data_IF_133845553118
#
_entry.id   IF_133845553118
#
_cell.length_a   1.000
_cell.length_b   1.000
_cell.length_c   1.000
_cell.angle_alpha   90.00
_cell.angle_beta   90.00
_cell.angle_gamma   90.00
#
_symmetry.space_group_name_H-M   'P 1'
#
loop_
_entity.id
_entity.type
_entity.pdbx_description
1 polymer ?
#
# COMPACT_ATOMS: atom_id res chain seq x y z
N UNK A 1 -21.03 6.11 -0.30
CA UNK A 1 -20.66 4.97 -0.96
C UNK A 1 -21.91 4.72 -0.37
N UNK A 2 -23.20 4.99 -1.26
CA UNK A 2 -24.67 4.70 -1.03
C UNK A 2 -24.79 5.52 0.34
N UNK A 3 -26.11 5.10 1.03
CA UNK A 3 -25.97 5.62 2.39
C UNK A 3 -25.67 4.74 3.45
N UNK A 4 -24.65 4.30 3.08
CA UNK A 4 -23.75 3.17 3.86
C UNK A 4 -22.75 4.02 4.93
N UNK A 5 -22.79 4.01 6.16
CA UNK A 5 -22.08 4.51 7.12
C UNK A 5 -20.76 3.69 7.26
N UNK A 6 -19.35 4.48 7.09
CA UNK A 6 -18.00 3.88 7.49
C UNK A 6 -18.07 4.36 9.04
N UNK A 7 -17.40 3.71 9.79
CA UNK A 7 -17.28 4.00 11.15
C UNK A 7 -16.06 3.28 11.57
N UNK A 8 -15.16 4.03 12.69
CA UNK A 8 -14.17 3.56 13.90
C UNK A 8 -14.94 2.24 14.44
N UNK A 9 -15.70 2.46 15.03
CA UNK A 9 -16.71 2.04 16.02
C UNK A 9 -17.30 0.28 15.35
N UNK A 10 -17.37 0.11 14.14
CA UNK A 10 -17.33 -1.58 13.70
C UNK A 10 -16.25 -1.88 13.66
N UNK A 11 -14.79 -1.63 14.35
CA UNK A 11 -13.74 -2.25 13.88
C UNK A 11 -13.49 -2.07 16.13
N UNK A 12 -13.79 -1.79 16.37
CA UNK A 12 -14.22 -1.65 17.93
C UNK A 12 -15.01 -2.47 18.52
N UNK A 13 -15.91 -2.86 18.31
CA UNK A 13 -16.83 -3.77 18.58
C UNK A 13 -16.33 -5.25 18.01
N UNK A 14 -16.05 -4.93 16.72
CA UNK A 14 -14.96 -6.55 17.14
C UNK A 14 -14.03 -6.80 17.33
N UNK A 15 -13.54 -5.67 17.89
CA UNK A 15 -12.10 -6.24 18.98
C UNK A 15 -12.54 -6.87 20.17
N UNK A 16 -13.96 -6.18 20.71
CA UNK A 16 -14.53 -6.40 21.51
C UNK A 16 -15.40 -7.79 22.26
N UNK A 17 -16.17 -7.99 20.68
CA UNK A 17 -17.18 -9.36 20.62
C UNK A 17 -16.47 -10.37 19.91
N UNK A 18 -15.20 -9.97 19.24
CA UNK A 18 -15.09 -11.39 19.21
C UNK A 18 -13.58 -11.79 19.50
N UNK A 19 -13.24 -13.45 19.40
CA UNK A 19 -11.80 -13.45 19.69
C UNK A 19 -10.49 -13.04 19.20
N UNK A 20 -9.72 -12.52 19.93
CA UNK A 20 -8.19 -12.20 19.19
C UNK A 20 -7.78 -12.93 18.32
N UNK A 21 -7.58 -13.96 18.04
CA UNK A 21 -7.36 -15.27 17.23
C UNK A 21 -8.05 -15.16 15.97
N UNK A 22 -9.23 -14.54 15.79
CA UNK A 22 -10.38 -14.77 14.76
C UNK A 22 -9.99 -13.38 13.56
N UNK A 23 -9.16 -12.18 14.30
CA UNK A 23 -9.21 -10.99 13.99
C UNK A 23 -7.37 -10.32 13.93
N UNK A 24 -6.64 -10.90 14.88
CA UNK A 24 -5.44 -10.45 14.91
C UNK A 24 -5.50 -8.86 15.11
N UNK A 25 -6.54 -8.24 15.91
CA UNK A 25 -6.21 -6.94 15.68
C UNK A 25 -6.17 -6.73 17.20
N UNK A 26 -5.83 -5.39 17.53
CA UNK A 26 -5.14 -4.83 18.86
C UNK A 26 -5.88 -3.34 19.14
N UNK A 27 -6.03 -2.46 20.08
CA UNK A 27 -6.61 -1.55 19.91
C UNK A 27 -5.97 -0.22 19.46
N UNK A 28 -4.59 -0.52 19.61
CA UNK A 28 -3.68 0.00 18.87
C UNK A 28 -3.31 0.41 17.55
N UNK A 29 -4.11 -0.74 16.93
CA UNK A 29 -4.00 -0.87 15.22
C UNK A 29 -5.10 0.28 14.76
N UNK A 30 -6.26 0.79 15.60
CA UNK A 30 -7.30 1.32 15.06
C UNK A 30 -6.97 2.77 15.77
N UNK A 31 -6.30 2.96 16.64
CA UNK A 31 -5.90 4.08 17.27
C UNK A 31 -4.76 4.37 17.28
N UNK A 32 -3.73 4.44 16.22
CA UNK A 32 -2.31 4.52 16.12
C UNK A 32 -2.06 5.74 16.85
N UNK A 33 -0.67 5.27 17.95
CA UNK A 33 -0.13 6.45 18.23
C UNK A 33 0.81 7.26 17.27
N UNK A 34 1.02 6.45 16.64
CA UNK A 34 2.17 6.90 15.58
C UNK A 34 1.07 6.25 13.83
N UNK A 35 0.53 7.60 13.36
CA UNK A 35 -0.12 7.86 12.14
C UNK A 35 0.64 7.55 10.91
N UNK A 36 1.85 7.43 11.14
CA UNK A 36 2.97 6.80 9.91
C UNK A 36 3.03 5.27 9.39
N UNK A 37 2.43 4.52 11.01
CA UNK A 37 2.39 2.77 10.95
C UNK A 37 1.77 2.40 10.10
N UNK A 38 2.66 2.33 9.41
CA UNK A 38 1.70 0.99 7.81
C UNK A 38 0.80 -0.04 8.34
N UNK A 39 1.97 -0.86 9.60
CA UNK A 39 1.82 -2.84 9.85
C UNK A 39 0.50 -1.98 10.53
N UNK A 40 -0.18 -0.74 10.98
CA UNK A 40 -1.87 -1.28 11.55
C UNK A 40 -2.57 -1.37 10.41
N UNK A 41 -2.69 -0.24 9.15
CA UNK A 41 -3.03 -0.46 8.19
C UNK A 41 -3.53 -1.45 7.26
N UNK A 42 -2.42 -2.36 7.18
CA UNK A 42 -2.03 -3.97 6.48
C UNK A 42 -3.28 -5.01 7.47
N UNK A 43 -3.17 -4.58 8.75
CA UNK A 43 -4.09 -5.33 9.56
C UNK A 43 -5.29 -5.26 9.87
N UNK A 44 -5.91 -3.60 9.73
CA UNK A 44 -7.45 -3.22 9.64
C UNK A 44 -7.88 -3.83 8.20
N UNK A 45 -7.14 -3.87 7.19
CA UNK A 45 -7.50 -4.27 5.92
C UNK A 45 -7.13 -5.93 5.72
N UNK A 46 -7.16 -6.40 6.52
CA UNK A 46 -6.56 -8.03 6.18
C UNK A 46 -7.90 -8.42 6.00
N UNK A 47 -7.67 -9.63 5.44
CA UNK A 47 -8.31 -11.04 4.65
C UNK A 47 -9.51 -10.90 6.01
N UNK A 48 -8.96 -11.49 6.86
CA UNK A 48 -9.82 -12.28 7.94
C UNK A 48 -10.47 -10.94 8.52
N UNK A 49 -9.93 -9.59 9.08
CA UNK A 49 -11.11 -8.69 9.36
C UNK A 49 -12.01 -8.34 8.10
N UNK A 50 -11.82 -8.48 7.05
CA UNK A 50 -12.74 -7.96 5.83
C UNK A 50 -14.05 -9.04 5.91
N UNK A 51 -13.57 -10.77 6.00
CA UNK A 51 -14.57 -11.57 6.40
C UNK A 51 -15.46 -11.26 7.92
N UNK A 52 -14.97 -11.04 8.78
CA UNK A 52 -15.44 -10.49 9.87
C UNK A 52 -16.61 -9.05 9.39
N UNK A 53 -16.30 -7.96 9.08
CA UNK A 53 -17.07 -6.75 8.23
C UNK A 53 -17.94 -7.67 7.64
N UNK A 54 -17.61 -8.57 6.60
CA UNK A 54 -18.61 -8.75 5.63
C UNK A 54 -20.07 -9.53 6.15
N UNK A 55 -19.88 -10.29 7.46
CA UNK A 55 -20.93 -11.28 7.94
C UNK A 55 -21.85 -10.33 8.33
N UNK A 56 -21.50 -9.18 8.77
CA UNK A 56 -22.53 -7.93 9.94
C UNK A 56 -23.07 -6.91 8.80
N UNK A 57 -24.22 -6.99 8.51
CA UNK A 57 -25.03 -6.03 7.26
C UNK A 57 -24.73 -4.15 7.70
N UNK A 58 -24.99 -4.35 9.05
CA UNK A 58 -24.38 -3.08 9.33
C UNK A 58 -22.87 -2.50 8.89
N UNK A 59 -21.61 -2.97 8.97
CA UNK A 59 -21.00 -3.02 8.76
C UNK A 59 -20.40 -2.54 7.13
N UNK A 60 -21.53 -2.71 6.24
CA UNK A 60 -21.01 -2.95 4.59
C UNK A 60 -20.20 -1.54 4.22
N UNK A 61 -20.59 -0.54 4.67
CA UNK A 61 -19.92 0.48 4.13
C UNK A 61 -18.49 0.28 4.63
N UNK A 62 -17.89 0.10 5.95
CA UNK A 62 -16.93 -0.03 6.26
C UNK A 62 -16.21 -1.00 5.89
N UNK A 63 -16.87 -2.53 5.16
CA UNK A 63 -16.31 -3.84 4.95
C UNK A 63 -15.49 -2.87 3.30
N UNK A 64 -16.64 -2.61 2.17
CA UNK A 64 -16.32 -1.84 1.24
C UNK A 64 -14.87 -1.02 1.02
N UNK A 65 -14.67 -0.30 2.17
CA UNK A 65 -14.05 0.97 2.44
C UNK A 65 -12.59 -0.04 2.69
N UNK A 66 -12.82 -0.69 3.48
CA UNK A 66 -11.56 -0.97 3.72
C UNK A 66 -11.25 -2.08 2.57
N UNK A 67 -11.81 -2.78 1.70
CA UNK A 67 -11.55 -3.96 0.63
C UNK A 67 -11.39 -2.92 -0.10
N UNK A 68 -11.46 -1.58 -1.01
CA UNK A 68 -10.70 -0.80 -1.25
C UNK A 68 -9.30 -0.87 -1.14
N UNK A 69 -9.04 -0.10 0.62
CA UNK A 69 -7.69 0.07 0.67
C UNK A 69 -6.74 -1.48 0.41
N UNK A 70 -7.36 -2.50 0.57
CA UNK A 70 -6.79 -3.94 0.51
C UNK A 70 -6.43 -4.69 -0.94
N UNK A 71 -7.37 -3.38 -2.10
CA UNK A 71 -7.34 -3.69 -3.42
C UNK A 71 -6.20 -3.02 -3.92
N UNK A 72 -6.29 -1.64 -3.44
CA UNK A 72 -4.56 -0.93 -3.22
C UNK A 72 -3.32 -1.49 -3.24
N UNK A 73 -3.83 -2.44 -2.04
CA UNK A 73 -2.03 -2.93 -1.44
C UNK A 73 -1.68 -3.79 -2.10
N UNK A 74 -2.91 -4.61 -2.81
CA UNK A 74 -2.69 -6.35 -3.48
C UNK A 74 -1.82 -5.34 -5.23
N UNK A 75 -2.72 -4.12 -5.57
CA UNK A 75 -2.34 -3.47 -7.10
C UNK A 75 -0.85 -2.99 -7.04
N UNK A 76 -0.16 -2.35 -6.08
CA UNK A 76 0.46 -1.75 -6.15
C UNK A 76 1.89 -1.71 -4.63
N UNK A 77 1.62 -2.65 -4.09
CA UNK A 77 2.87 -3.46 -2.75
C UNK A 77 2.71 -4.25 -2.60
N UNK A 78 1.96 -4.96 -2.60
CA UNK A 78 1.91 -6.92 -3.14
C UNK A 78 3.15 -7.82 -3.49
N UNK A 79 4.42 -8.34 -2.48
CA UNK A 79 4.99 -8.93 -4.15
C UNK A 79 4.76 -10.04 -4.77
N UNK A 80 3.89 -10.80 -4.41
CA UNK A 80 3.46 -12.28 -4.97
C UNK A 80 2.21 -11.88 -6.11
N UNK A 81 2.00 -11.00 -6.42
CA UNK A 81 0.91 -10.87 -7.38
C UNK A 81 0.88 -10.52 -8.70
N UNK A 82 0.36 -11.28 -8.81
CA UNK A 82 0.68 -10.93 -11.11
C UNK A 82 0.43 -10.12 -11.57
N UNK A 83 0.74 -9.63 -12.56
CA UNK A 83 0.44 -8.39 -13.35
C UNK A 83 -1.31 -8.25 -13.78
N UNK A 84 -1.24 -9.41 -13.78
CA UNK A 84 -3.21 -9.22 -14.04
C UNK A 84 -4.01 -8.94 -12.98
N UNK A 85 -3.64 -9.63 -12.00
CA UNK A 85 -4.24 -9.17 -10.51
C UNK A 85 -4.25 -7.86 -10.58
N UNK A 86 -2.42 -7.40 -10.80
CA UNK A 86 -2.99 -5.99 -10.19
C UNK A 86 -3.63 -4.91 -11.41
N UNK A 87 -3.56 -5.30 -12.09
CA UNK A 87 -4.58 -4.32 -12.58
C UNK A 87 -5.99 -4.43 -12.45
N UNK A 88 -6.18 -5.57 -12.17
CA UNK A 88 -7.63 -5.85 -12.05
C UNK A 88 -7.60 -5.02 -10.72
N UNK A 89 -7.22 -5.39 -9.60
CA UNK A 89 -7.31 -4.55 -8.24
C UNK A 89 -7.50 -2.94 -8.50
N UNK A 90 -6.29 -2.54 -9.01
CA UNK A 90 -6.28 -1.51 -9.31
C UNK A 90 -7.15 -0.12 -9.88
N UNK A 91 -7.71 -1.06 -11.04
CA UNK A 91 -8.78 -0.43 -12.17
C UNK A 91 -10.24 -1.12 -11.02
N UNK A 92 -10.14 -1.55 -10.63
CA UNK A 92 -11.82 -2.02 -10.10
C UNK A 92 -11.85 -0.62 -8.92
N UNK A 93 -10.23 -0.26 -8.58
CA UNK A 93 -10.48 0.90 -7.11
C UNK A 93 -10.75 2.06 -7.91
N UNK A 94 -9.98 2.50 -9.27
CA UNK A 94 -10.38 4.08 -9.94
C UNK A 94 -12.06 3.47 -10.36
N UNK A 95 -12.34 2.61 -10.85
CA UNK A 95 -13.96 2.72 -11.01
C UNK A 95 -14.98 3.06 -9.92
N UNK A 96 -14.52 2.43 -8.77
CA UNK A 96 -15.72 2.65 -7.56
C UNK A 96 -15.38 4.10 -7.38
N UNK A 97 -13.90 4.28 -6.74
CA UNK A 97 -13.29 6.31 -6.58
C UNK A 97 -14.85 6.93 -7.27
N UNK A 98 -14.59 6.55 -8.99
CA UNK A 98 -15.26 7.60 -9.62
C UNK A 98 -16.93 7.46 -9.91
N UNK A 99 -17.11 6.02 -9.68
CA UNK A 99 -18.65 6.17 -9.36
C UNK A 99 -19.05 6.46 -8.08
N UNK A 100 -18.03 6.64 -6.52
CA UNK A 100 -18.36 7.15 -5.68
C UNK A 100 -18.40 8.80 -5.66
N UNK A 101 -17.16 9.15 -6.76
CA UNK A 101 -17.24 10.53 -6.60
C UNK A 101 -18.42 11.14 -7.40
N UNK A 102 -18.63 10.91 -8.71
CA UNK A 102 -20.21 10.84 -9.48
C UNK A 102 -21.06 10.69 -8.48
N UNK A 103 -21.56 9.57 -7.59
CA UNK A 103 -22.27 9.74 -6.84
C UNK A 103 -22.96 10.60 -5.99
N UNK A 104 -21.77 11.33 -5.08
CA UNK A 104 -21.71 12.49 -3.97
C UNK A 104 -21.87 13.88 -5.21
N UNK A 105 -21.46 13.89 -6.22
CA UNK A 105 -22.03 15.02 -6.94
C UNK A 105 -23.27 15.11 -7.55
N UNK A 106 -24.04 14.07 -7.83
CA UNK A 106 -25.42 13.59 -8.37
C UNK A 106 -26.46 13.60 -7.12
N UNK A 107 -26.24 13.21 -5.49
CA UNK A 107 -27.15 12.43 -4.65
C UNK A 107 -27.21 14.23 -4.16
N UNK A 108 -28.62 13.74 -4.27
CA UNK A 108 -29.43 15.01 -3.55
C UNK A 108 -29.47 14.39 -1.97
N UNK A 109 -28.31 14.97 -0.83
CA UNK A 109 -28.24 14.99 0.21
C UNK A 109 -29.75 15.69 0.61
N UNK A 110 -30.65 14.41 1.27
CA UNK A 110 -31.79 15.84 2.13
C UNK A 110 -31.41 16.26 3.35
N UNK A 111 -30.89 17.07 3.01
CA UNK A 111 -30.50 17.91 4.39
C UNK A 111 -31.92 18.47 5.05
N UNK A 112 -32.47 17.84 6.26
CA UNK A 112 -33.88 18.39 6.85
C UNK A 112 -33.54 19.48 7.31
N UNK A 113 -32.91 20.86 6.83
CA UNK A 113 -32.67 22.08 6.70
C UNK A 113 -33.51 22.65 5.94
N UNK A 114 -34.39 23.71 6.46
CA UNK A 114 -35.68 24.31 5.65
C UNK A 114 -34.72 26.16 5.16
N UNK A 115 -32.94 25.57 5.13
CA UNK A 115 -32.32 26.37 4.38
C UNK A 115 -30.97 26.00 3.92
N UNK A 116 -31.42 26.58 2.29
CA UNK A 116 -30.51 25.57 1.25
C UNK A 116 -29.26 26.40 1.21
N UNK A 117 -28.24 26.16 1.92
CA UNK A 117 -27.12 26.67 2.40
C UNK A 117 -25.99 25.58 1.11
N UNK A 118 -25.49 26.09 0.16
CA UNK A 118 -25.23 25.07 -0.97
C UNK A 118 -23.37 24.87 -0.37
N UNK A 119 -23.38 26.05 0.00
CA UNK A 119 -21.84 25.93 0.94
C UNK A 119 -21.63 24.63 2.14
N UNK A 120 -22.87 24.26 2.61
CA UNK A 120 -22.95 23.50 3.45
C UNK A 120 -23.21 21.84 2.75
N UNK A 121 -23.38 22.33 1.93
CA UNK A 121 -24.30 20.55 0.91
C UNK A 121 -22.37 20.18 0.73
N UNK A 122 -21.68 21.36 0.08
CA UNK A 122 -20.94 20.95 -0.74
C UNK A 122 -19.62 20.77 0.42
N UNK A 123 -19.26 21.42 1.65
CA UNK A 123 -18.80 20.78 2.82
C UNK A 123 -18.71 19.17 3.30
N UNK A 124 -19.92 18.91 3.64
CA UNK A 124 -20.40 17.51 3.50
C UNK A 124 -19.91 16.70 2.08
N UNK A 125 -20.06 17.08 1.15
CA UNK A 125 -19.76 16.39 -0.13
C UNK A 125 -18.20 15.88 0.16
N UNK A 126 -17.28 17.56 0.20
CA UNK A 126 -15.88 17.16 0.40
C UNK A 126 -15.44 16.18 1.42
N UNK A 127 -16.33 16.07 2.64
CA UNK A 127 -15.96 15.34 3.92
C UNK A 127 -16.10 13.57 3.60
N UNK A 128 -17.10 13.50 2.54
CA UNK A 128 -17.60 12.22 2.47
C UNK A 128 -17.01 11.68 1.42
N UNK A 129 -15.77 12.07 0.91
CA UNK A 129 -15.26 11.14 0.07
C UNK A 129 -13.85 11.32 0.69
N UNK A 130 -13.05 10.37 -0.03
CA UNK A 130 -11.41 10.10 -0.17
C UNK A 130 -10.46 12.07 0.01
N UNK A 131 -9.64 11.93 0.24
CA UNK A 131 -8.95 12.82 0.18
C UNK A 131 -8.72 13.29 -1.55
N UNK A 132 -8.90 14.87 -2.43
CA UNK A 132 -8.24 15.03 -3.64
C UNK A 132 -6.95 14.21 -3.92
N UNK A 133 -5.72 14.51 -3.37
CA UNK A 133 -4.79 14.01 -3.34
C UNK A 133 -4.33 12.85 -3.36
N UNK A 134 -5.48 11.64 -2.51
CA UNK A 134 -5.44 10.00 -2.57
C UNK A 134 -6.37 9.69 -3.92
N UNK A 135 -7.55 9.82 -4.27
CA UNK A 135 -7.81 9.94 -5.42
C UNK A 135 -7.03 10.38 -6.86
N UNK A 136 -6.48 11.41 -6.87
CA UNK A 136 -5.45 11.29 -8.20
C UNK A 136 -4.66 10.40 -7.85
N UNK A 137 -3.80 10.05 -6.82
CA UNK A 137 -2.52 9.24 -6.50
C UNK A 137 -2.90 8.00 -7.02
N UNK A 138 -4.27 7.99 -6.37
CA UNK A 138 -5.03 6.52 -7.30
C UNK A 138 -4.75 6.06 -8.93
N UNK A 139 -5.66 7.57 -9.38
CA UNK A 139 -5.65 7.56 -10.84
C UNK A 139 -4.28 7.58 -11.56
N UNK A 140 -2.97 8.54 -10.97
CA UNK A 140 -2.10 8.18 -11.57
C UNK A 140 -1.02 6.87 -11.54
N UNK A 141 -1.24 6.25 -10.43
CA UNK A 141 -0.62 4.87 -10.73
C UNK A 141 -1.10 4.35 -11.28
N UNK A 142 -2.77 3.92 -11.68
CA UNK A 142 -3.45 2.92 -12.09
C UNK A 142 -2.88 3.02 -13.64
N UNK A 143 -3.08 4.22 -14.08
CA UNK A 143 -2.96 4.30 -15.71
C UNK A 143 -1.10 4.51 -15.78
N UNK A 144 -0.17 4.91 -15.24
CA UNK A 144 0.90 4.46 -15.01
C UNK A 144 1.48 2.92 -14.95
N UNK A 145 1.13 2.31 -14.41
CA UNK A 145 1.30 0.94 -14.33
C UNK A 145 0.87 0.37 -15.23
N UNK A 146 -0.43 0.60 -16.03
CA UNK A 146 -0.64 0.15 -17.29
C UNK A 146 -0.21 0.67 -18.57
N UNK A 147 0.57 2.11 -18.49
CA UNK A 147 1.02 2.27 -18.93
C UNK A 147 2.98 1.95 -19.02
N UNK A 148 3.24 1.55 -18.41
CA UNK A 148 4.21 0.60 -18.27
C UNK A 148 4.19 -0.83 -18.73
N UNK A 149 3.06 -1.42 -18.69
CA UNK A 149 2.60 -2.92 -19.11
C UNK A 149 2.56 -2.81 -20.85
N UNK A 150 1.88 -1.65 -21.37
CA UNK A 150 1.76 -1.64 -22.63
C UNK A 150 2.92 -1.42 -23.20
N UNK A 151 4.23 -0.51 -22.70
CA UNK A 151 5.33 -0.68 -23.29
C UNK A 151 6.14 -1.78 -23.22
N UNK A 152 5.90 -2.75 -21.77
CA UNK A 152 6.55 -3.96 -21.66
C UNK A 152 5.87 -4.75 -23.05
N UNK A 153 4.96 -4.90 -23.49
CA UNK A 153 4.12 -5.58 -24.62
C UNK A 153 4.53 -5.33 -25.94
N UNK A 154 5.14 -4.11 -26.06
CA UNK A 154 5.35 -3.60 -27.25
C UNK A 154 6.71 -3.48 -27.81
N UNK A 155 7.06 -4.37 -26.51
CA UNK A 155 8.93 -4.59 -26.40
C UNK A 155 9.63 -3.21 -26.57
N UNK A 156 9.04 -1.91 -26.13
CA UNK A 156 9.48 -0.95 -25.70
C UNK A 156 10.76 -0.92 -24.15
N UNK A 157 10.08 -1.65 -23.37
CA UNK A 157 10.87 -2.10 -21.82
C UNK A 157 11.02 -3.48 -21.94
N UNK A 158 11.94 -3.50 -21.11
CA UNK A 158 12.54 -5.05 -20.80
C UNK A 158 11.00 -5.42 -19.68
N UNK A 159 10.39 -7.05 -19.16
CA UNK A 159 9.69 -7.25 -18.26
C UNK A 159 9.83 -7.00 -16.94
N UNK A 160 11.28 -6.83 -16.55
CA UNK A 160 11.93 -6.32 -15.06
C UNK A 160 11.37 -4.85 -15.08
N UNK A 161 10.84 -3.88 -16.05
CA UNK A 161 10.55 -2.98 -15.34
C UNK A 161 9.38 -2.98 -14.93
N UNK A 162 8.05 -4.14 -14.75
CA UNK A 162 7.07 -4.62 -14.47
C UNK A 162 7.52 -4.92 -12.61
N UNK A 163 8.78 -4.59 -12.41
CA UNK A 163 8.94 -5.09 -10.91
C UNK A 163 8.46 -3.85 -9.90
N UNK A 164 6.55 -3.82 -9.97
CA UNK A 164 6.81 -3.01 -9.35
C UNK A 164 6.55 -2.66 -7.55
N UNK A 165 7.15 -3.47 -6.60
CA UNK A 165 7.86 -3.39 -5.76
C UNK A 165 8.87 -2.80 -5.67
N UNK A 166 9.58 -2.08 -6.64
CA UNK A 166 10.71 -0.83 -7.06
C UNK A 166 10.10 0.29 -7.09
N UNK A 167 8.53 0.50 -6.92
CA UNK A 167 8.04 1.90 -7.98
C UNK A 167 7.53 2.46 -5.83
N UNK A 168 7.66 2.12 -4.78
CA UNK A 168 7.02 2.31 -3.65
C UNK A 168 8.94 3.22 -2.85
N UNK A 169 8.60 4.00 -1.71
CA UNK A 169 9.52 4.52 -1.44
C UNK A 169 10.14 3.88 0.23
N UNK A 170 9.64 2.55 0.32
CA UNK A 170 10.16 1.70 1.25
C UNK A 170 11.55 1.23 1.77
N UNK A 171 12.19 1.46 0.34
CA UNK A 171 13.59 1.46 0.30
C UNK A 171 13.94 2.78 0.60
N UNK A 172 13.64 4.17 0.45
CA UNK A 172 14.27 4.87 1.15
C UNK A 172 13.99 5.12 2.42
N UNK A 173 12.95 4.77 2.96
CA UNK A 173 12.84 4.99 4.42
C UNK A 173 13.56 4.01 5.05
N UNK A 174 13.41 2.51 4.37
CA UNK A 174 14.80 1.96 5.01
C UNK A 174 16.50 2.26 5.15
N UNK A 175 16.56 3.28 4.08
CA UNK A 175 18.27 4.25 3.97
C UNK A 175 18.44 5.03 4.92
N UNK A 176 17.10 5.59 5.25
CA UNK A 176 17.34 6.94 6.27
C UNK A 176 17.32 5.89 7.84
N UNK A 177 16.30 5.03 8.11
CA UNK A 177 16.14 4.21 9.21
C UNK A 177 17.82 3.64 9.16
N UNK A 178 18.57 3.44 8.78
CA UNK A 178 19.93 2.65 8.89
C UNK A 178 20.87 3.80 9.20
N UNK A 179 20.52 5.01 8.15
CA UNK A 179 21.38 6.20 8.67
C UNK A 179 21.08 6.64 9.76
N UNK A 180 20.00 6.66 10.67
CA UNK A 180 19.96 6.76 11.71
C UNK A 180 20.52 6.10 12.66
N UNK A 181 20.30 4.90 12.45
CA UNK A 181 20.85 3.59 13.44
C UNK A 181 22.29 3.44 13.55
N UNK A 182 22.94 4.45 12.35
CA UNK A 182 24.37 4.33 12.47
C UNK A 182 24.67 5.33 12.94
N UNK A 183 25.04 5.55 14.57
CA UNK A 183 25.37 6.57 15.05
C UNK A 183 26.60 5.83 16.01
N UNK A 184 27.26 6.64 16.52
CA UNK A 184 28.52 6.11 17.78
C UNK A 184 27.90 5.22 18.86
N UNK A 185 28.81 4.72 19.15
CA UNK A 185 28.43 3.63 20.52
C UNK A 185 28.02 4.44 21.54
N UNK A 186 28.18 5.88 21.94
CA UNK A 186 28.19 6.73 22.76
C UNK A 186 27.13 7.85 22.14
N UNK A 187 26.29 8.00 21.30
CA UNK A 187 25.64 8.92 20.72
C UNK A 187 24.34 8.30 20.00
N UNK A 188 22.73 8.72 20.87
CA UNK A 188 21.96 8.39 20.70
C UNK A 188 21.11 9.31 19.52
N UNK A 189 22.23 10.21 18.98
CA UNK A 189 21.81 11.18 17.93
C UNK A 189 21.23 10.65 16.69
N UNK A 190 19.90 10.53 16.90
CA UNK A 190 19.19 10.54 15.59
C UNK A 190 18.99 10.79 13.88
N UNK A 191 18.93 12.58 14.56
CA UNK A 191 19.01 13.32 13.31
C UNK A 191 20.33 13.98 12.66
N UNK A 192 20.20 14.18 11.62
CA UNK A 192 21.47 14.58 11.14
C UNK A 192 21.52 15.68 10.08
N UNK A 193 22.45 16.29 9.92
CA UNK A 193 22.21 17.47 8.29
C UNK A 193 22.81 16.09 7.19
N UNK A 194 23.18 17.56 6.20
CA UNK A 194 22.67 16.50 4.83
C UNK A 194 24.14 16.08 4.42
N UNK A 195 25.41 16.59 5.25
CA UNK A 195 26.82 16.54 5.58
C UNK A 195 27.09 15.23 6.39
N UNK A 196 26.28 14.90 7.07
CA UNK A 196 26.49 13.59 7.64
C UNK A 196 25.80 12.56 7.30
N UNK A 197 24.56 12.87 6.43
CA UNK A 197 23.80 11.52 5.77
C UNK A 197 24.69 11.39 4.87
N UNK A 198 25.72 11.91 3.84
CA UNK A 198 26.20 12.10 2.53
C UNK A 198 27.46 10.68 3.40
N UNK A 199 28.48 11.27 4.51
CA UNK A 199 28.84 10.54 4.92
C UNK A 199 28.61 8.79 5.81
N UNK A 200 27.25 9.11 6.19
CA UNK A 200 26.70 7.58 6.64
C UNK A 200 26.09 6.93 5.49
N UNK A 201 25.85 7.60 3.83
CA UNK A 201 25.31 6.75 2.53
C UNK A 201 27.00 5.84 2.50
N UNK A 202 27.98 6.59 2.47
CA UNK A 202 29.34 6.05 1.96
C UNK A 202 29.62 4.72 2.76
N UNK A 203 29.61 4.62 4.17
CA UNK A 203 29.62 3.35 5.25
C UNK A 203 28.34 2.87 5.11
N UNK A 204 27.13 2.98 4.60
CA UNK A 204 26.12 2.15 4.14
C UNK A 204 26.36 1.41 2.87
N UNK A 205 27.45 1.85 2.32
CA UNK A 205 27.58 1.33 0.11
C UNK A 205 28.43 0.59 1.01
N UNK A 206 29.61 0.85 1.76
CA UNK A 206 30.75 -0.35 2.02
C UNK A 206 30.36 -1.44 2.77
N UNK A 207 29.53 -1.13 3.67
CA UNK A 207 28.26 -2.19 4.52
C UNK A 207 27.92 -3.60 3.28
N UNK A 208 27.19 -2.66 2.78
CA UNK A 208 26.63 -3.56 1.66
C UNK A 208 27.34 -3.77 0.42
N UNK A 209 28.36 -3.43 0.32
CA UNK A 209 29.01 -4.44 -0.82
C UNK A 209 30.03 -5.78 -0.06
N UNK A 210 30.01 -5.01 1.29
CA UNK A 210 30.78 -6.37 2.45
C UNK A 210 29.93 -7.49 2.22
N UNK A 211 28.25 -7.55 2.30
CA UNK A 211 27.79 -8.05 2.79
C UNK A 211 26.90 -8.78 1.68
N UNK A 212 27.33 -8.36 -0.20
CA UNK A 212 26.87 -8.97 -1.03
C UNK A 212 27.83 -9.87 -1.34
N UNK A 213 29.03 -9.31 -1.36
CA UNK A 213 30.38 -10.23 -1.49
C UNK A 213 29.87 -11.73 -0.63
N UNK A 214 29.63 -12.01 -0.10
CA UNK A 214 28.99 -13.56 0.36
C UNK A 214 30.22 -13.72 1.65
N UNK A 215 31.30 -12.86 1.73
CA UNK A 215 32.39 -13.04 2.65
C UNK A 215 33.65 -13.41 1.75
N UNK A 216 33.16 -14.00 0.72
CA UNK A 216 34.70 -14.34 0.29
C UNK A 216 35.93 -12.52 -0.85
N UNK A 217 36.63 -12.38 0.28
CA UNK A 217 37.45 -11.22 -0.27
C UNK A 217 39.08 -12.47 -0.76
N UNK A 218 39.22 -12.68 -1.55
CA UNK A 218 40.56 -13.80 -1.89
C UNK A 218 40.36 -15.00 -1.31
N UNK A 219 41.07 -15.91 -0.74
CA UNK A 219 41.15 -17.20 -0.06
C UNK A 219 40.60 -17.21 0.99
N UNK A 220 40.23 -15.95 1.70
CA UNK A 220 39.52 -16.45 2.97
C UNK A 220 37.91 -16.42 2.97
N UNK A 221 37.54 -16.99 3.66
CA UNK A 221 35.74 -16.86 3.94
C UNK A 221 35.54 -16.17 5.03
N UNK A 222 35.54 -15.40 5.04
CA UNK A 222 35.45 -14.18 6.25
C UNK A 222 33.55 -14.05 5.77
N UNK A 223 32.53 -14.65 6.89
CA UNK A 223 31.29 -14.74 7.23
C UNK A 223 31.61 -13.38 7.64
N UNK A 224 30.52 -12.17 7.32
CA UNK A 224 30.32 -11.13 7.87
C UNK A 224 29.09 -11.39 9.28
N UNK A 225 29.07 -10.75 10.36
CA UNK A 225 28.42 -11.34 11.33
C UNK A 225 27.05 -11.19 11.54
N UNK A 226 26.09 -11.94 10.99
CA UNK A 226 24.83 -11.45 11.22
C UNK A 226 24.19 -12.05 12.31
N UNK A 227 23.22 -11.24 12.72
CA UNK A 227 22.55 -11.22 14.28
C UNK A 227 21.36 -12.03 13.70
N UNK A 228 21.30 -13.04 14.66
CA UNK A 228 20.31 -14.32 14.39
C UNK A 228 18.80 -13.67 14.78
N UNK A 229 18.68 -12.66 14.10
CA UNK A 229 17.39 -11.77 13.96
C UNK A 229 17.27 -11.49 12.74
N UNK A 230 18.58 -11.45 12.15
CA UNK A 230 17.92 -10.98 10.59
C UNK A 230 17.92 -11.98 9.61
N UNK A 231 18.47 -13.39 10.37
CA UNK A 231 17.60 -14.26 9.18
C UNK A 231 15.95 -14.73 9.29
N UNK A 232 14.97 -13.89 9.58
CA UNK A 232 14.01 -13.86 9.70
C UNK A 232 13.29 -12.50 8.52
N UNK A 233 13.76 -11.97 8.36
CA UNK A 233 13.95 -10.48 7.22
C UNK A 233 14.86 -10.36 6.14
N UNK A 234 15.69 -11.43 5.81
CA UNK A 234 16.27 -11.44 4.82
C UNK A 234 15.11 -11.43 3.58
N UNK A 235 14.77 -10.02 3.63
CA UNK A 235 14.12 -9.23 2.53
C UNK A 235 14.70 -9.94 1.29
N UNK A 236 14.04 -11.34 0.87
CA UNK A 236 14.92 -11.31 -0.47
C UNK A 236 14.72 -10.42 -1.80
N UNK A 237 15.34 -9.89 -2.12
CA UNK A 237 14.96 -8.93 -3.37
C UNK A 237 15.68 -10.04 -4.64
N UNK A 238 15.64 -11.11 -4.03
CA UNK A 238 15.34 -12.50 -5.55
C UNK A 238 14.22 -11.85 -6.08
N UNK A 239 14.16 -11.33 -7.17
CA UNK A 239 13.33 -11.12 -7.78
C UNK A 239 13.13 -12.26 -8.50
N UNK A 240 11.52 -12.54 -8.38
CA UNK A 240 11.79 -13.90 -9.23
C UNK A 240 11.13 -12.88 -10.74
N UNK A 241 12.13 -13.67 -11.51
CA UNK A 241 12.06 -12.83 -12.91
C UNK A 241 10.95 -13.37 -13.48
N UNK A 242 10.12 -12.34 -13.88
CA UNK A 242 9.08 -12.61 -14.46
C UNK A 242 9.79 -12.52 -16.31
N UNK A 243 10.07 -13.99 -16.45
CA UNK A 243 10.89 -14.32 -17.69
C UNK A 243 10.18 -13.69 -18.76
N UNK A 244 8.81 -14.27 -19.07
CA UNK A 244 7.90 -13.69 -19.95
C UNK A 244 6.48 -13.21 -19.58
N UNK A 245 6.03 -12.11 -20.45
CA UNK A 245 4.95 -11.74 -20.25
C UNK A 245 3.91 -11.95 -21.39
N UNK A 246 2.93 -13.45 -21.13
CA UNK A 246 2.20 -13.39 -21.98
C UNK A 246 0.99 -12.97 -22.31
N UNK A 247 0.97 -11.42 -22.32
CA UNK A 247 -0.50 -10.60 -21.63
C UNK A 247 -0.20 -9.89 -23.38
N UNK A 248 -1.44 -9.92 -24.42
CA UNK A 248 -2.02 -9.19 -25.24
C UNK A 248 -2.81 -7.77 -24.91
N UNK A 249 -2.85 -6.96 -25.77
CA UNK A 249 -3.44 -5.89 -25.75
C UNK A 249 -4.98 -6.37 -25.43
N UNK A 250 -5.90 -7.38 -25.99
CA UNK A 250 -6.93 -7.99 -25.75
C UNK A 250 -7.04 -8.23 -24.18
N UNK A 251 -6.25 -8.91 -24.04
CA UNK A 251 -6.30 -9.53 -22.78
C UNK A 251 -6.29 -8.15 -21.29
N UNK A 252 -5.51 -7.45 -21.17
CA UNK A 252 -5.58 -5.88 -20.74
C UNK A 252 -7.68 -5.21 -20.99
N UNK A 253 -7.89 -5.42 -22.21
CA UNK A 253 -8.88 -5.20 -22.26
C UNK A 253 -9.94 -5.75 -21.26
N UNK A 254 -9.77 -7.12 -21.43
CA UNK A 254 -10.53 -7.62 -20.58
C UNK A 254 -10.81 -7.87 -19.09
N UNK A 255 -9.47 -7.46 -18.55
CA UNK A 255 -9.24 -7.19 -16.83
C UNK A 255 -9.87 -5.97 -16.93
N UNK A 256 -9.74 -4.82 -17.05
CA UNK A 256 -9.92 -3.70 -17.47
C UNK A 256 -11.70 -4.02 -16.99
N UNK A 257 -12.42 -4.12 -18.43
CA UNK A 257 -14.09 -4.85 -18.16
C UNK A 257 -14.22 -5.31 -17.06
N UNK A 258 -14.01 -6.26 -16.84
CA UNK A 258 -13.78 -7.13 -15.49
C UNK A 258 -14.22 -6.21 -14.15
N UNK A 259 -12.48 -5.66 -14.19
CA UNK A 259 -12.37 -4.30 -12.58
C UNK A 259 -13.92 -3.69 -13.17
N UNK A 260 -14.49 -3.18 -14.19
CA UNK A 260 -15.71 -2.50 -14.07
C UNK A 260 -16.73 -2.72 -14.20
N UNK A 261 -17.08 -3.99 -14.01
CA UNK A 261 -18.38 -5.37 -14.25
C UNK A 261 -18.00 -6.30 -12.41
N UNK A 262 -17.83 -5.14 -11.35
CA UNK A 262 -17.48 -6.27 -10.50
C UNK A 262 -18.17 -7.25 -9.92
#
# INVERSE_FOLDING_TARGET
MGDYRISIEHLIDLIESKNKVEHNLIKSDICPKDRQNYASCRRISSELVLQLLKEQADYKGTYIYLSLLRSVIIGLIEKSTTVEERLYHIWSVVFTCRFWWTWLQHSKLKINYDDNNDEIIDNIKANSFITKPTFWCIEINAHTLLYIVLLVIKRKLPVNALNTYLFNSQTCENTFRIARALSGPSSSITNFTVKSFTKKCEKISIINSIKSRGGQIGEYNFKFPQHHKVEKEAHDYSINPIQHLNLTESDIEKIIQSAFEP
#
